data_IF_733405055311
#
_entry.id   IF_733405055311
#
_cell.length_a   1.000
_cell.length_b   1.000
_cell.length_c   1.000
_cell.angle_alpha   90.00
_cell.angle_beta   90.00
_cell.angle_gamma   90.00
#
_symmetry.space_group_name_H-M   'P 1'
#
loop_
_entity.id
_entity.type
_entity.pdbx_description
1 polymer ?
#
# COMPACT_ATOMS: atom_id res chain seq x y z
N UNK A 1 -10.88 -25.94 3.54
CA UNK A 1 -10.27 -24.18 3.22
C UNK A 1 -11.06 -23.45 4.50
N UNK A 2 -9.93 -23.17 5.11
CA UNK A 2 -10.01 -22.13 6.36
C UNK A 2 -9.16 -20.70 5.63
N UNK A 3 -10.13 -20.11 6.22
CA UNK A 3 -9.94 -18.60 5.75
C UNK A 3 -9.68 -17.69 6.52
N UNK A 4 -9.52 -17.96 7.71
CA UNK A 4 -8.76 -16.77 8.78
C UNK A 4 -7.26 -16.18 7.83
N UNK A 5 -6.81 -15.08 7.74
CA UNK A 5 -5.97 -14.61 7.86
C UNK A 5 -4.73 -15.07 9.47
N UNK A 6 -3.63 -15.30 8.03
CA UNK A 6 -2.61 -16.09 8.80
C UNK A 6 -1.83 -14.58 8.88
N UNK A 7 -0.87 -14.25 8.02
CA UNK A 7 -0.27 -13.28 7.74
C UNK A 7 -1.09 -11.65 7.11
N UNK A 8 -0.08 -10.70 6.70
CA UNK A 8 0.21 -9.71 5.80
C UNK A 8 1.08 -8.84 6.02
N UNK A 9 1.45 -9.17 4.42
CA UNK A 9 2.85 -8.18 4.34
C UNK A 9 2.80 -6.94 3.00
N UNK A 10 3.57 -5.61 3.55
CA UNK A 10 3.22 -4.29 2.69
C UNK A 10 4.51 -4.45 2.12
N UNK A 11 4.93 -3.75 0.88
CA UNK A 11 5.61 -2.88 0.39
C UNK A 11 5.36 -1.63 -0.50
N UNK A 12 6.63 -1.03 -0.50
CA UNK A 12 6.55 0.23 -1.78
C UNK A 12 7.27 -0.23 -2.96
N UNK A 13 5.81 -0.09 -4.08
CA UNK A 13 6.31 -0.33 -5.48
C UNK A 13 5.94 1.23 -5.97
N UNK A 14 6.32 0.82 -7.80
CA UNK A 14 5.92 2.15 -8.47
C UNK A 14 4.46 1.86 -8.99
N UNK A 15 3.71 2.58 -9.48
CA UNK A 15 2.52 3.11 -10.07
C UNK A 15 3.20 3.17 -11.55
N UNK A 16 2.06 3.43 -12.80
CA UNK A 16 2.34 3.13 -14.26
C UNK A 16 2.71 5.10 -14.25
N UNK A 17 2.61 6.18 -13.22
CA UNK A 17 3.05 7.48 -13.42
C UNK A 17 4.90 7.07 -12.90
N UNK A 18 5.19 5.93 -12.40
CA UNK A 18 6.29 6.13 -11.38
C UNK A 18 6.13 6.94 -10.43
N UNK A 19 5.49 7.00 -9.54
CA UNK A 19 5.30 7.22 -8.33
C UNK A 19 5.22 6.31 -7.36
N UNK A 20 5.68 6.36 -6.10
CA UNK A 20 5.38 5.34 -5.03
C UNK A 20 3.81 4.65 -4.94
N UNK A 21 3.67 3.20 -4.68
CA UNK A 21 2.42 3.10 -4.28
C UNK A 21 2.56 2.10 -3.27
N UNK A 22 1.27 1.63 -2.53
CA UNK A 22 1.95 0.50 -1.61
C UNK A 22 0.86 -0.76 -2.39
N UNK A 23 1.80 -2.00 -2.16
CA UNK A 23 1.50 -3.30 -2.29
C UNK A 23 1.23 -3.85 -1.07
N UNK A 24 -0.14 -5.11 -1.03
CA UNK A 24 -0.31 -5.78 0.03
C UNK A 24 -0.18 -7.47 -0.25
N UNK A 25 0.15 -8.00 0.22
CA UNK A 25 -0.08 -9.34 0.59
C UNK A 25 -0.62 -10.07 1.76
N UNK A 26 -1.88 -10.85 1.38
CA UNK A 26 -2.17 -11.49 2.52
C UNK A 26 -2.46 -13.43 2.56
N UNK A 27 -2.50 -13.59 3.49
CA UNK A 27 -2.15 -15.23 3.62
C UNK A 27 -2.93 -15.79 4.31
N UNK A 28 -3.74 -16.72 3.88
CA UNK A 28 -4.73 -17.62 4.76
C UNK A 28 -3.90 -18.59 5.61
N UNK A 29 -4.41 -19.25 6.54
CA UNK A 29 -4.42 -20.22 6.84
C UNK A 29 -3.92 -22.06 6.54
N UNK A 30 -4.73 -21.52 5.21
CA UNK A 30 -4.84 -22.85 4.40
C UNK A 30 -3.92 -22.61 3.13
N UNK A 31 -3.32 -21.47 3.37
CA UNK A 31 -1.77 -21.34 2.39
C UNK A 31 -2.30 -20.65 1.41
N UNK A 32 -3.77 -20.07 1.08
CA UNK A 32 -3.76 -18.94 -0.11
C UNK A 32 -3.29 -17.74 0.28
N UNK A 33 -2.76 -17.43 -0.98
CA UNK A 33 -2.47 -15.99 -1.10
C UNK A 33 -3.04 -15.01 -2.06
N UNK A 34 -3.53 -13.34 -1.66
CA UNK A 34 -3.94 -12.88 -2.18
C UNK A 34 -2.94 -11.63 -2.21
N UNK A 35 -2.67 -11.11 -3.32
CA UNK A 35 -1.90 -9.64 -3.88
C UNK A 35 -2.76 -8.66 -4.23
N UNK A 36 -2.36 -7.46 -3.77
CA UNK A 36 -3.08 -6.33 -4.83
C UNK A 36 -2.17 -4.85 -4.73
N UNK A 37 -2.44 -4.33 -5.20
CA UNK A 37 -1.76 -3.19 -5.27
C UNK A 37 -3.12 -2.09 -5.52
N UNK A 38 -2.43 -1.16 -4.51
CA UNK A 38 -3.49 0.38 -4.14
C UNK A 38 -3.09 1.29 -5.63
N UNK A 39 -4.18 1.27 -6.75
CA UNK A 39 -4.45 2.67 -7.78
C UNK A 39 -3.67 4.12 -6.64
N UNK A 40 -3.06 5.11 -7.18
CA UNK A 40 -2.92 6.30 -6.78
C UNK A 40 -4.04 7.42 -7.82
N UNK A 41 -4.45 8.31 -7.26
CA UNK A 41 -5.43 9.12 -7.45
C UNK A 41 -4.68 10.17 -7.94
N UNK A 42 -5.28 10.75 -8.98
CA UNK A 42 -4.63 12.13 -9.48
C UNK A 42 -5.64 13.27 -8.85
N UNK A 43 -7.01 13.26 -8.54
CA UNK A 43 -7.53 13.85 -8.02
C UNK A 43 -7.16 13.98 -6.58
N UNK A 44 -7.54 15.80 -6.24
CA UNK A 44 -7.49 15.83 -4.90
C UNK A 44 -8.39 16.09 -4.28
N UNK A 45 -10.22 15.87 -4.40
CA UNK A 45 -10.93 15.98 -4.01
C UNK A 45 -10.94 16.14 -2.74
N UNK A 46 -11.64 17.17 -2.02
CA UNK A 46 -11.63 17.57 -0.34
C UNK A 46 -12.40 16.29 0.49
N UNK A 47 -13.33 16.05 -0.45
CA UNK A 47 -14.18 14.22 0.11
C UNK A 47 -13.81 13.13 -0.20
N UNK A 48 -12.40 13.28 -0.74
CA UNK A 48 -12.07 11.45 -0.69
C UNK A 48 -11.34 11.35 0.19
N UNK A 49 -11.03 9.80 0.53
CA UNK A 49 -10.31 8.65 0.87
C UNK A 49 -8.86 9.82 1.01
N UNK A 50 -8.20 10.00 1.94
CA UNK A 50 -6.77 10.36 2.40
C UNK A 50 -6.23 9.23 2.08
N UNK A 51 -5.14 9.40 0.96
CA UNK A 51 -4.11 8.89 0.89
C UNK A 51 -2.57 9.11 1.99
N UNK A 52 -2.11 8.16 2.52
CA UNK A 52 -0.94 8.35 3.33
C UNK A 52 0.43 8.38 2.40
N UNK A 53 0.83 9.65 2.62
CA UNK A 53 2.24 10.16 2.04
C UNK A 53 3.20 10.51 3.26
N UNK A 54 4.57 9.77 2.66
CA UNK A 54 5.75 10.35 3.82
C UNK A 54 5.71 11.83 3.67
N UNK A 55 5.84 12.64 2.87
CA UNK A 55 5.97 13.72 2.41
C UNK A 55 7.96 14.34 2.70
N UNK A 56 8.46 13.41 2.63
CA UNK A 56 9.96 13.45 2.83
C UNK A 56 10.45 14.23 1.26
N UNK A 57 10.93 15.31 1.47
CA UNK A 57 11.21 15.93 -0.44
C UNK A 57 12.06 14.91 -0.72
N UNK A 58 13.38 14.46 -0.20
CA UNK A 58 14.52 13.42 -0.13
C UNK A 58 13.75 12.15 -0.99
N UNK A 59 12.91 12.18 -1.33
CA UNK A 59 12.41 10.50 -1.53
C UNK A 59 10.97 10.70 -2.48
N UNK A 60 11.24 10.97 -3.79
CA UNK A 60 10.26 10.68 -4.49
C UNK A 60 9.66 12.09 -4.03
N UNK A 61 9.85 13.23 -4.39
CA UNK A 61 9.17 14.43 -3.97
C UNK A 61 8.33 14.64 -3.26
N UNK A 62 8.47 13.60 -2.26
CA UNK A 62 7.48 13.82 -1.14
C UNK A 62 6.50 12.54 -1.00
N UNK A 63 6.49 11.87 -1.62
CA UNK A 63 5.17 10.91 -2.25
C UNK A 63 5.50 9.42 -2.40
N UNK A 64 6.36 9.30 -1.40
CA UNK A 64 6.75 8.12 -1.00
C UNK A 64 5.54 7.75 -0.07
N UNK A 65 5.49 6.46 0.29
CA UNK A 65 4.41 5.72 0.63
C UNK A 65 4.94 4.88 2.29
N UNK A 66 5.95 4.67 2.30
CA UNK A 66 6.91 3.74 3.68
C UNK A 66 6.16 4.02 4.97
N UNK A 67 5.36 5.18 5.30
CA UNK A 67 4.30 5.35 6.69
C UNK A 67 3.23 4.77 6.07
N UNK A 68 2.70 4.58 5.25
CA UNK A 68 1.36 3.58 4.73
C UNK A 68 1.69 2.31 4.75
N UNK A 69 3.14 1.92 4.47
CA UNK A 69 3.57 0.05 4.35
C UNK A 69 3.52 -0.16 6.24
N UNK A 70 4.20 0.88 6.55
CA UNK A 70 4.51 0.64 8.09
C UNK A 70 3.05 0.25 8.85
N UNK A 71 1.90 0.94 8.08
CA UNK A 71 0.82 0.99 8.80
C UNK A 71 -0.06 -0.37 8.35
N UNK A 72 0.63 -1.00 8.28
CA UNK A 72 -0.20 -2.55 7.36
C UNK A 72 0.52 -3.39 8.62
N UNK A 73 1.63 -3.31 9.20
CA UNK A 73 2.18 -4.68 9.93
C UNK A 73 1.15 -5.16 11.01
N UNK A 74 1.22 -6.37 10.60
CA UNK A 74 0.30 -6.80 11.62
C UNK A 74 1.05 -8.21 12.53
#
# INVERSE_FOLDING_TARGET
MNTYIEDIFAREILDSRGNPTIEVDVILEDGTMGRSIVPSGASTGAFEAVELRDKDCSRYQGKGVLKAVDSVAY
#
